data_IF_616173024109
#
_entry.id   IF_616173024109
#
_cell.length_a   1.000
_cell.length_b   1.000
_cell.length_c   1.000
_cell.angle_alpha   90.00
_cell.angle_beta   90.00
_cell.angle_gamma   90.00
#
_symmetry.space_group_name_H-M   'P 1'
#
loop_
_entity.id
_entity.type
_entity.pdbx_description
1 polymer ?
#
# COMPACT_ATOMS: atom_id res chain seq x y z
N UNK A 1 6.83 26.78 -11.50
CA UNK A 1 6.37 25.50 -11.40
C UNK A 1 5.00 25.59 -10.87
N UNK A 2 4.50 24.85 -10.63
CA UNK A 2 2.84 24.46 -10.43
C UNK A 2 3.03 24.87 -8.45
N UNK A 3 2.86 25.86 -7.67
CA UNK A 3 2.89 25.98 -5.88
C UNK A 3 2.31 24.86 -5.66
N UNK A 4 1.09 23.98 -6.07
CA UNK A 4 0.79 23.17 -5.98
C UNK A 4 1.31 21.85 -6.07
N UNK A 5 1.98 21.50 -6.78
CA UNK A 5 3.04 20.58 -7.21
C UNK A 5 4.17 20.31 -6.26
N UNK A 6 4.46 21.80 -6.26
CA UNK A 6 5.74 22.00 -5.33
C UNK A 6 5.20 21.30 -3.66
N UNK A 7 4.44 22.00 -3.22
CA UNK A 7 3.77 21.25 -2.19
C UNK A 7 3.62 19.88 -2.00
N UNK A 8 2.85 19.56 -3.03
CA UNK A 8 2.99 18.44 -3.17
C UNK A 8 4.34 17.27 -3.36
N UNK A 9 4.98 17.76 -4.48
CA UNK A 9 6.50 17.01 -3.76
C UNK A 9 7.20 16.78 -2.85
N UNK A 10 6.90 18.11 -1.91
CA UNK A 10 8.05 18.27 -1.04
C UNK A 10 7.14 17.24 0.20
N UNK A 11 6.29 17.23 0.32
CA UNK A 11 5.04 16.43 1.39
C UNK A 11 5.94 15.03 0.70
N UNK A 12 5.71 14.61 -0.13
CA UNK A 12 6.02 13.38 -0.28
C UNK A 12 7.54 12.70 -0.05
N UNK A 13 8.66 14.14 -0.35
CA UNK A 13 9.81 13.73 0.19
C UNK A 13 10.11 13.59 1.36
N UNK A 14 9.24 14.20 2.16
CA UNK A 14 9.26 13.84 4.22
C UNK A 14 9.58 12.45 4.00
N UNK A 15 8.56 12.06 3.64
CA UNK A 15 8.48 10.24 3.54
C UNK A 15 10.10 9.59 3.49
N UNK A 16 10.82 10.32 2.64
CA UNK A 16 12.19 9.82 3.10
C UNK A 16 12.87 9.93 4.26
N UNK A 17 12.55 10.89 5.39
CA UNK A 17 12.71 10.99 6.48
C UNK A 17 12.16 9.49 7.42
N UNK A 18 10.68 9.45 7.21
CA UNK A 18 10.50 8.42 7.78
C UNK A 18 10.67 7.13 7.37
N UNK A 19 11.23 7.08 6.02
CA UNK A 19 11.76 5.57 5.76
C UNK A 19 13.06 4.99 6.47
N UNK A 20 14.23 6.42 6.36
CA UNK A 20 15.11 6.36 6.99
C UNK A 20 14.96 6.34 8.06
N UNK A 21 14.18 7.03 9.19
CA UNK A 21 14.48 7.02 11.10
C UNK A 21 13.84 5.47 11.32
N UNK A 22 12.88 4.85 10.35
CA UNK A 22 12.02 3.38 10.62
C UNK A 22 12.84 2.28 10.55
N UNK A 23 14.05 3.02 9.81
CA UNK A 23 15.11 1.46 9.95
C UNK A 23 16.57 1.73 10.83
N UNK A 24 16.20 2.68 10.98
CA UNK A 24 17.44 2.60 12.57
C UNK A 24 16.86 2.14 13.78
N UNK A 25 17.07 1.26 14.27
CA UNK A 25 17.15 1.23 15.76
C UNK A 25 17.37 1.99 16.83
N UNK A 26 16.77 2.72 17.46
CA UNK A 26 16.81 3.90 18.71
C UNK A 26 16.31 5.21 18.23
N UNK A 27 16.15 5.31 16.83
CA UNK A 27 15.45 6.35 16.39
C UNK A 27 14.00 6.42 16.52
N UNK A 28 13.44 5.79 16.93
CA UNK A 28 11.44 5.86 17.22
C UNK A 28 10.85 7.20 17.24
N UNK A 29 11.86 7.67 18.30
CA UNK A 29 11.26 9.23 18.37
C UNK A 29 11.30 10.03 17.13
N UNK A 30 12.69 10.04 16.65
CA UNK A 30 12.76 10.55 14.92
C UNK A 30 11.76 9.97 13.83
N UNK A 31 11.65 9.10 14.25
CA UNK A 31 10.55 8.15 13.24
C UNK A 31 9.16 9.10 13.24
N UNK A 32 8.89 8.91 14.86
CA UNK A 32 7.44 9.61 14.85
C UNK A 32 7.41 11.34 14.38
N UNK A 33 8.46 11.55 14.74
CA UNK A 33 8.11 13.12 14.28
C UNK A 33 8.06 13.40 13.16
N UNK A 34 8.92 12.47 12.26
CA UNK A 34 8.95 12.63 10.97
C UNK A 34 7.88 12.39 10.36
N UNK A 35 7.20 11.35 10.57
CA UNK A 35 5.72 10.44 10.36
C UNK A 35 4.89 11.88 10.40
N UNK A 36 4.52 12.55 11.52
CA UNK A 36 3.78 13.80 11.70
C UNK A 36 4.46 14.81 11.42
N UNK A 37 5.31 14.94 10.80
CA UNK A 37 5.72 16.04 9.68
C UNK A 37 5.30 15.90 8.51
N UNK A 38 4.92 15.21 7.66
CA UNK A 38 4.86 14.36 6.63
C UNK A 38 3.12 14.34 6.66
N UNK A 39 2.72 14.16 7.69
CA UNK A 39 1.16 14.25 7.99
C UNK A 39 0.87 15.55 7.71
N UNK A 40 1.37 16.29 8.53
CA UNK A 40 0.72 17.74 9.13
C UNK A 40 1.24 18.39 7.27
N UNK A 41 2.23 18.13 6.33
CA UNK A 41 2.22 18.48 5.12
C UNK A 41 1.60 18.26 4.26
N UNK A 42 1.08 16.31 4.15
CA UNK A 42 -0.27 16.33 3.52
C UNK A 42 -1.59 16.70 3.49
N UNK A 43 -1.88 17.47 5.07
CA UNK A 43 -2.97 18.08 5.46
C UNK A 43 -3.12 18.92 5.12
N UNK A 44 -2.19 19.63 4.93
CA UNK A 44 -1.65 21.50 4.47
C UNK A 44 -2.17 21.23 2.75
N UNK A 45 -1.37 20.60 2.36
CA UNK A 45 -1.93 20.57 1.34
C UNK A 45 -3.32 20.19 0.52
N UNK A 46 -3.66 19.46 1.62
CA UNK A 46 -5.87 18.69 1.05
C UNK A 46 -6.37 20.60 1.30
N UNK A 47 -5.92 21.12 2.88
CA UNK A 47 -6.92 22.32 2.88
C UNK A 47 -6.55 23.74 2.18
N UNK A 48 -5.18 23.73 1.45
CA UNK A 48 -4.71 24.68 0.46
C UNK A 48 -5.52 24.36 -0.62
N UNK A 49 -5.61 23.04 -0.62
CA UNK A 49 -6.59 22.69 -2.28
C UNK A 49 -7.92 23.26 -2.00
N UNK A 50 -8.58 22.69 -1.15
CA UNK A 50 -10.36 22.85 -0.98
C UNK A 50 -10.23 24.83 -0.88
N UNK A 51 -9.20 25.32 0.28
CA UNK A 51 -9.28 27.00 0.44
C UNK A 51 -9.02 27.68 -0.78
N UNK A 52 -7.71 27.42 -1.44
CA UNK A 52 -7.05 28.36 -2.16
C UNK A 52 -7.16 27.78 -3.63
N UNK A 53 -6.32 26.65 -3.90
CA UNK A 53 -6.10 26.21 -5.39
C UNK A 53 -6.71 25.46 -6.12
N UNK A 54 -7.79 24.01 -5.37
CA UNK A 54 -8.65 23.32 -6.14
C UNK A 54 -7.72 22.92 -7.50
N UNK A 55 -6.83 22.66 -7.17
CA UNK A 55 -5.83 21.68 -8.14
C UNK A 55 -6.48 19.98 -8.10
N UNK A 56 -6.35 19.52 -7.44
CA UNK A 56 -6.13 17.74 -7.36
C UNK A 56 -7.86 17.90 -6.97
N UNK A 57 -8.37 18.25 -6.26
CA UNK A 57 -9.83 17.95 -5.72
C UNK A 57 -9.65 17.16 -4.80
N UNK A 58 -10.63 16.22 -4.52
CA UNK A 58 -11.08 14.82 -3.50
C UNK A 58 -10.06 13.45 -3.64
N UNK A 59 -9.21 13.71 -4.49
CA UNK A 59 -8.52 12.65 -4.80
C UNK A 59 -6.85 12.81 -4.88
N UNK A 60 -6.34 12.23 -4.26
CA UNK A 60 -5.14 12.39 -3.67
C UNK A 60 -4.11 12.57 -4.95
N UNK A 61 -3.13 13.40 -4.98
CA UNK A 61 -1.87 13.57 -6.44
C UNK A 61 -1.25 12.40 -6.68
N UNK A 62 -1.30 11.91 -8.00
CA UNK A 62 -0.61 10.59 -8.74
C UNK A 62 0.68 10.73 -7.69
N UNK A 63 1.44 11.70 -7.52
CA UNK A 63 2.55 11.60 -7.16
C UNK A 63 2.81 11.03 -5.69
N UNK A 64 1.72 10.72 -4.81
CA UNK A 64 1.37 10.61 -3.63
C UNK A 64 0.85 8.73 -3.66
N UNK A 65 0.62 8.54 -4.64
CA UNK A 65 -0.20 6.77 -4.74
C UNK A 65 1.05 5.93 -4.38
N UNK A 66 2.66 6.01 -4.59
CA UNK A 66 3.71 5.21 -4.42
C UNK A 66 3.61 4.96 -3.16
N UNK A 67 3.13 5.98 -2.14
CA UNK A 67 3.10 6.05 -0.61
C UNK A 67 1.73 6.19 -0.37
N UNK A 68 1.30 4.84 0.28
CA UNK A 68 -0.49 4.85 0.68
C UNK A 68 -0.75 5.71 1.23
N UNK A 69 -0.29 5.20 2.41
CA UNK A 69 -0.28 6.37 3.82
C UNK A 69 -0.10 8.00 3.66
N UNK A 70 0.57 8.21 2.72
CA UNK A 70 0.36 10.09 2.53
C UNK A 70 -1.18 10.23 1.65
N UNK A 71 -1.65 9.50 0.69
CA UNK A 71 -2.86 9.29 -0.61
C UNK A 71 -3.93 9.53 0.45
N UNK A 72 -3.89 7.98 1.57
CA UNK A 72 -4.85 8.01 2.32
C UNK A 72 -5.29 9.70 3.39
N UNK A 73 -4.26 9.64 3.88
CA UNK A 73 -3.78 10.92 4.81
C UNK A 73 -4.67 12.22 4.08
N UNK A 74 -4.23 12.29 2.47
CA UNK A 74 -4.67 13.78 1.97
C UNK A 74 -6.15 13.42 1.50
N UNK A 75 -6.73 12.21 1.24
CA UNK A 75 -8.13 11.86 0.84
C UNK A 75 -9.28 12.03 2.22
N UNK A 76 -8.43 11.50 2.93
CA UNK A 76 -9.34 11.28 5.08
C UNK A 76 -9.42 13.74 4.66
N UNK A 77 -7.99 13.91 5.09
CA UNK A 77 -8.24 15.68 5.28
C UNK A 77 -8.84 16.20 4.18
N UNK A 78 -8.79 15.88 2.72
CA UNK A 78 -9.87 16.63 1.76
C UNK A 78 -11.34 16.18 2.27
N UNK A 79 -11.87 15.06 2.45
CA UNK A 79 -12.69 14.93 2.75
C UNK A 79 -13.41 15.56 3.71
N UNK A 80 -12.69 15.97 5.57
CA UNK A 80 -12.87 16.57 6.43
C UNK A 80 -12.63 18.19 5.85
N UNK A 81 -11.83 18.56 5.39
CA UNK A 81 -11.67 20.21 5.22
C UNK A 81 -13.24 20.44 4.15
N UNK A 82 -13.66 19.47 3.26
CA UNK A 82 -14.82 19.96 2.08
C UNK A 82 -16.03 20.07 2.81
N UNK A 83 -15.72 18.95 3.93
CA UNK A 83 -17.34 18.93 5.04
C UNK A 83 -17.57 19.81 5.90
N UNK A 84 -16.37 20.43 7.00
CA UNK A 84 -16.13 21.69 7.36
C UNK A 84 -16.13 22.72 6.71
N UNK A 85 -15.71 22.95 5.64
CA UNK A 85 -16.01 24.30 4.69
C UNK A 85 -17.70 24.40 4.60
N UNK A 86 -18.19 23.63 4.21
CA UNK A 86 -19.34 23.48 3.51
C UNK A 86 -20.50 23.98 4.36
N UNK A 87 -20.34 22.89 5.40
CA UNK A 87 -21.14 23.44 6.77
C UNK A 87 -21.13 24.96 7.29
N UNK A 88 -19.75 25.33 7.28
CA UNK A 88 -19.59 26.60 8.04
C UNK A 88 -20.47 27.72 6.97
N UNK A 89 -20.00 27.41 5.60
CA UNK A 89 -20.77 28.68 4.84
C UNK A 89 -22.18 28.19 4.94
N UNK A 90 -22.74 27.37 4.93
CA UNK A 90 -24.35 27.13 4.89
C UNK A 90 -24.83 27.77 6.51
N UNK A 91 -24.35 27.51 7.46
CA UNK A 91 -25.04 27.41 9.02
C UNK A 91 -23.98 28.22 9.82
N UNK A 92 -23.57 28.58 9.44
CA UNK A 92 -22.43 30.05 9.77
C UNK A 92 -22.02 29.48 11.21
N UNK A 93 -21.74 28.09 11.43
CA UNK A 93 -21.79 27.52 12.86
C UNK A 93 -20.32 26.81 13.70
N UNK A 94 -19.45 26.69 12.49
CA UNK A 94 -18.45 25.25 12.78
C UNK A 94 -16.90 26.81 12.80
N UNK A 95 -15.92 27.02 13.91
CA UNK A 95 -15.00 27.85 13.70
C UNK A 95 -13.93 27.50 12.99
N UNK A 96 -13.57 28.84 12.22
CA UNK A 96 -12.12 28.85 12.01
C UNK A 96 -11.71 28.07 10.59
N UNK A 97 -12.13 27.31 9.67
CA UNK A 97 -12.19 27.16 8.21
C UNK A 97 -13.20 27.72 7.09
N UNK A 98 -12.71 28.99 6.97
CA UNK A 98 -13.45 29.58 6.07
C UNK A 98 -12.51 30.52 5.28
N UNK A 99 -13.28 30.31 3.41
CA UNK A 99 -12.40 31.33 2.49
C UNK A 99 -13.33 32.36 2.11
N UNK A 100 -13.16 33.82 2.85
CA UNK A 100 -14.48 34.94 2.19
C UNK A 100 -14.75 35.00 0.69
N UNK A 101 -13.70 34.57 0.22
CA UNK A 101 -13.45 34.92 -1.51
C UNK A 101 -14.18 33.44 -2.34
N UNK A 102 -14.02 32.35 -1.80
CA UNK A 102 -14.36 31.22 -2.55
C UNK A 102 -15.33 30.21 -2.18
N UNK A 103 -16.77 30.23 -2.95
CA UNK A 103 -17.92 29.17 -2.86
C UNK A 103 -17.58 28.05 -2.61
N UNK A 104 -17.49 27.38 -1.28
CA UNK A 104 -17.19 26.09 -0.78
C UNK A 104 -17.73 24.68 -2.07
N UNK A 105 -17.08 23.82 -2.58
CA UNK A 105 -17.31 22.73 -3.41
C UNK A 105 -18.48 22.22 -2.57
N UNK A 106 -19.59 21.62 -2.64
CA UNK A 106 -20.77 20.33 -2.04
C UNK A 106 -19.98 19.07 -1.66
N UNK A 107 -19.86 18.82 -0.64
CA UNK A 107 -19.07 17.46 -0.23
C UNK A 107 -19.44 16.51 -1.61
N UNK A 108 -18.99 15.39 -1.71
CA UNK A 108 -19.45 14.42 -2.60
C UNK A 108 -20.58 13.21 -2.04
N UNK A 109 -21.29 13.01 -2.78
CA UNK A 109 -22.32 12.01 -2.26
C UNK A 109 -21.58 10.76 -1.87
N UNK A 110 -21.21 10.31 -2.49
CA UNK A 110 -19.93 8.95 -1.86
C UNK A 110 -18.32 9.78 -1.29
N UNK A 111 -18.39 10.44 -0.23
CA UNK A 111 -16.67 10.25 0.42
C UNK A 111 -16.35 9.15 0.62
N UNK A 112 -14.82 9.11 0.58
CA UNK A 112 -13.47 8.35 0.39
C UNK A 112 -13.92 7.23 1.71
N UNK A 113 -14.56 7.93 2.91
CA UNK A 113 -14.53 6.98 4.02
C UNK A 113 -15.92 5.78 3.55
N UNK A 114 -16.78 6.36 2.84
CA UNK A 114 -17.87 5.73 2.48
C UNK A 114 -17.62 4.80 1.74
N UNK A 115 -16.94 5.00 0.53
CA UNK A 115 -16.64 4.47 -0.52
C UNK A 115 -15.76 3.27 -0.28
N UNK A 116 -14.71 3.33 0.56
CA UNK A 116 -14.01 2.16 1.11
C UNK A 116 -14.80 1.09 1.62
N UNK A 117 -15.75 1.33 2.57
CA UNK A 117 -16.46 0.46 3.36
C UNK A 117 -17.51 -0.30 2.73
N UNK A 118 -17.92 0.23 1.51
CA UNK A 118 -18.67 -0.29 0.36
C UNK A 118 -17.83 -1.04 -0.42
N UNK A 119 -16.49 -0.68 -0.82
CA UNK A 119 -15.50 -1.80 -1.55
C UNK A 119 -15.49 -3.00 -0.66
N UNK A 120 -14.94 -2.94 0.95
CA UNK A 120 -14.86 -4.04 1.85
C UNK A 120 -16.21 -4.96 1.54
N UNK A 121 -17.51 -4.65 1.55
CA UNK A 121 -18.64 -5.58 1.20
C UNK A 121 -18.58 -6.09 0.24
N UNK A 122 -17.85 -5.52 -0.51
CA UNK A 122 -18.11 -6.09 -2.21
C UNK A 122 -17.08 -6.60 -2.50
N UNK A 123 -16.15 -7.16 -1.46
CA UNK A 123 -14.77 -7.58 -1.90
C UNK A 123 -15.23 -8.96 -0.90
N UNK A 124 -16.30 -8.45 0.06
CA UNK A 124 -16.36 -9.66 1.33
C UNK A 124 -17.29 -10.36 0.11
N UNK A 125 -18.30 -9.83 -0.59
CA UNK A 125 -19.48 -10.73 -1.50
C UNK A 125 -18.76 -11.37 -2.36
N UNK A 126 -17.95 -10.55 -3.33
CA UNK A 126 -16.88 -11.96 -4.47
C UNK A 126 -16.29 -12.60 -4.16
N UNK A 127 -15.57 -12.77 -2.76
CA UNK A 127 -14.98 -13.92 -2.43
C UNK A 127 -15.79 -14.95 -1.62
N UNK A 128 -16.74 -14.27 -1.28
CA UNK A 128 -17.68 -15.41 -0.17
C UNK A 128 -17.21 -15.40 0.99
N UNK A 129 -16.30 -14.45 2.03
CA UNK A 129 -16.15 -14.82 3.10
C UNK A 129 -16.55 -13.57 3.87
N UNK A 130 -16.59 -13.40 5.19
CA UNK A 130 -16.98 -12.52 6.39
C UNK A 130 -16.40 -11.66 5.99
N UNK A 131 -17.06 -10.25 6.15
CA UNK A 131 -16.39 -9.13 6.34
C UNK A 131 -15.24 -8.63 7.68
N UNK A 132 -15.14 -9.58 8.82
CA UNK A 132 -13.74 -9.47 9.33
C UNK A 132 -12.95 -9.64 8.79
N UNK A 133 -12.75 -10.62 7.51
CA UNK A 133 -11.44 -11.32 6.74
C UNK A 133 -11.28 -10.76 6.08
N UNK A 134 -11.80 -9.60 5.08
CA UNK A 134 -11.96 -8.76 4.02
C UNK A 134 -10.35 -8.06 4.55
N UNK A 135 -10.14 -7.85 5.55
CA UNK A 135 -8.96 -7.09 5.96
C UNK A 135 -7.91 -7.94 5.45
N UNK A 136 -7.93 -9.23 5.33
CA UNK A 136 -7.04 -10.06 5.44
C UNK A 136 -6.38 -9.98 3.12
N UNK A 137 -7.63 -10.12 2.74
CA UNK A 137 -7.73 -10.51 1.32
C UNK A 137 -7.31 -9.27 0.67
N UNK A 138 -7.63 -7.62 1.47
CA UNK A 138 -7.23 -6.52 0.80
C UNK A 138 -5.59 -6.25 1.67
N UNK A 139 -5.02 -6.64 2.29
CA UNK A 139 -3.60 -6.62 2.63
C UNK A 139 -2.69 -6.52 1.62
N UNK A 140 -2.04 -5.77 1.61
CA UNK A 140 -1.34 -4.98 0.47
C UNK A 140 -1.59 -4.51 -0.78
N UNK A 141 -2.95 -4.81 -0.64
CA UNK A 141 -3.77 -4.26 -1.94
C UNK A 141 -3.80 -2.41 -1.93
N UNK A 142 -3.65 -2.20 -0.65
CA UNK A 142 -3.86 -0.55 -0.87
C UNK A 142 -3.58 0.24 -2.08
N UNK A 143 -1.71 0.28 -2.97
CA UNK A 143 -2.04 0.63 -4.41
C UNK A 143 -2.90 0.39 -5.03
N UNK A 144 -3.71 -0.89 -5.29
CA UNK A 144 -5.07 -1.07 -6.30
C UNK A 144 -6.29 -0.41 -5.67
N UNK A 145 -6.50 0.20 -4.87
CA UNK A 145 -7.71 0.55 -4.07
C UNK A 145 -7.57 2.16 -4.03
N UNK A 146 -6.26 2.62 -4.21
CA UNK A 146 -6.04 4.27 -3.90
C UNK A 146 -6.25 4.38 -5.93
N UNK A 147 -5.52 3.52 -6.64
CA UNK A 147 -5.73 3.50 -7.73
C UNK A 147 -7.02 3.79 -8.28
N UNK A 148 -7.85 2.75 -8.10
CA UNK A 148 -9.20 3.21 -8.14
C UNK A 148 -10.18 3.89 -8.25
N UNK A 149 -9.57 4.64 -6.82
CA UNK A 149 -10.16 6.00 -6.36
C UNK A 149 -9.91 6.68 -7.26
N UNK A 150 -8.18 7.01 -7.37
CA UNK A 150 -8.07 8.23 -8.27
C UNK A 150 -8.92 8.07 -9.73
N UNK A 151 -9.16 7.12 -10.07
CA UNK A 151 -9.43 6.94 -11.47
C UNK A 151 -11.37 6.80 -11.56
N UNK A 152 -11.91 7.34 -10.28
CA UNK A 152 -13.36 7.50 -9.67
C UNK A 152 -14.00 5.99 -10.47
N UNK A 153 -13.13 5.48 -9.90
CA UNK A 153 -14.30 3.59 -10.40
C UNK A 153 -15.30 3.46 -9.01
N UNK A 154 -16.21 3.18 -9.39
CA UNK A 154 -17.39 3.11 -7.91
C UNK A 154 -16.98 1.37 -7.61
N UNK A 155 -17.94 1.16 -6.56
CA UNK A 155 -17.84 0.14 -5.21
C UNK A 155 -17.25 -0.84 -6.03
N UNK A 156 -17.76 -1.26 -6.58
CA UNK A 156 -18.43 -2.69 -7.48
C UNK A 156 -17.31 -2.79 -8.40
N UNK A 157 -16.22 -1.90 -9.40
CA UNK A 157 -15.51 -1.58 -10.22
C UNK A 157 -14.07 -1.99 -9.52
N UNK A 158 -14.24 -1.17 -8.14
CA UNK A 158 -12.89 -1.32 -7.41
C UNK A 158 -12.75 -2.77 -6.16
N UNK A 159 -13.72 -3.00 -6.20
CA UNK A 159 -13.71 -4.47 -5.38
C UNK A 159 -13.20 -5.61 -6.68
N UNK A 160 -14.13 -5.41 -7.70
CA UNK A 160 -13.27 -6.64 -8.53
C UNK A 160 -12.04 -6.69 -8.74
N UNK A 161 -11.52 -5.10 -8.96
CA UNK A 161 -9.87 -5.16 -9.37
C UNK A 161 -9.03 -5.65 -8.20
N UNK A 162 -9.19 -5.08 -6.70
CA UNK A 162 -9.03 -5.83 -5.82
C UNK A 162 -9.14 -7.15 -5.51
N UNK A 163 -9.99 -7.65 -6.09
CA UNK A 163 -10.01 -9.33 -6.06
C UNK A 163 -9.18 -10.12 -6.87
N UNK A 164 -9.26 -9.38 -8.31
CA UNK A 164 -8.19 -9.71 -8.83
C UNK A 164 -6.99 -9.72 -8.56
N UNK A 165 -6.32 -8.51 -8.23
CA UNK A 165 -5.35 -8.31 -7.82
C UNK A 165 -4.54 -9.39 -6.59
N UNK A 166 -5.56 -10.17 -5.30
CA UNK A 166 -5.21 -10.72 -4.78
C UNK A 166 -5.25 -12.24 -5.35
N UNK A 167 -5.82 -12.78 -6.05
CA UNK A 167 -5.93 -13.96 -6.64
C UNK A 167 -4.26 -13.96 -7.41
N UNK A 168 -3.82 -13.25 -8.29
CA UNK A 168 -2.60 -12.70 -8.73
C UNK A 168 -1.52 -13.24 -7.74
N UNK A 169 -1.71 -12.37 -6.92
CA UNK A 169 -0.58 -12.35 -5.46
C UNK A 169 -0.84 -13.78 -5.15
N UNK A 170 -1.86 -14.50 -4.98
CA UNK A 170 -1.87 -15.71 -3.96
C UNK A 170 -1.10 -16.70 -5.36
N UNK A 171 -1.20 -16.44 -6.54
CA UNK A 171 -1.25 -17.51 -7.46
C UNK A 171 0.51 -17.67 -7.67
N UNK A 172 0.86 -16.39 -8.04
CA UNK A 172 2.55 -16.01 -7.68
C UNK A 172 3.08 -16.38 -6.56
N UNK A 173 2.55 -16.22 -5.56
CA UNK A 173 3.08 -17.20 -4.21
C UNK A 173 3.32 -17.89 -4.19
N UNK A 174 2.01 -18.84 -5.10
CA UNK A 174 1.84 -20.29 -5.06
C UNK A 174 3.00 -21.18 -5.82
N UNK A 175 3.08 -20.58 -7.11
CA UNK A 175 4.48 -20.60 -7.84
C UNK A 175 5.69 -20.36 -7.38
N UNK A 176 5.88 -19.79 -6.66
CA UNK A 176 7.25 -19.15 -6.17
C UNK A 176 7.74 -20.43 -4.59
N UNK A 177 6.61 -20.75 -4.09
CA UNK A 177 6.57 -22.03 -3.61
C UNK A 177 6.91 -23.28 -3.59
N UNK A 178 6.24 -23.73 -4.86
CA UNK A 178 6.89 -24.80 -5.60
C UNK A 178 7.91 -24.88 -6.11
N UNK A 179 8.55 -23.85 -6.90
CA UNK A 179 10.03 -23.03 -7.53
C UNK A 179 11.01 -23.93 -6.67
N UNK A 180 11.28 -23.08 -5.26
CA UNK A 180 11.59 -23.41 -3.79
C UNK A 180 11.66 -24.48 -2.87
N UNK A 181 10.29 -25.61 -3.42
CA UNK A 181 10.72 -26.52 -3.03
C UNK A 181 11.20 -27.72 -3.76
N UNK A 182 10.59 -27.49 -5.00
CA UNK A 182 11.43 -28.20 -6.48
C UNK A 182 13.32 -27.65 -6.18
N UNK A 183 13.70 -26.65 -6.27
CA UNK A 183 15.00 -26.46 -5.73
C UNK A 183 15.74 -27.32 -4.50
N UNK A 184 14.99 -26.86 -3.67
CA UNK A 184 15.45 -27.78 -2.63
C UNK A 184 15.61 -29.32 -2.60
N UNK A 185 14.67 -29.89 -3.49
CA UNK A 185 14.83 -31.43 -3.89
C UNK A 185 15.72 -31.57 -4.46
N UNK A 186 15.97 -30.78 -5.49
CA UNK A 186 17.28 -31.40 -6.71
C UNK A 186 18.68 -30.59 -5.71
N UNK A 187 18.50 -30.29 -4.89
CA UNK A 187 19.77 -29.81 -4.17
C UNK A 187 20.23 -31.28 -2.96
N UNK A 188 18.88 -31.64 -2.19
CA UNK A 188 18.71 -32.71 -1.65
C UNK A 188 19.37 -34.00 -2.47
N UNK A 189 19.10 -34.04 -4.06
CA UNK A 189 19.49 -35.09 -4.65
C UNK A 189 20.94 -34.92 -5.38
N UNK A 190 21.17 -33.95 -5.43
CA UNK A 190 22.80 -33.41 -5.45
C UNK A 190 23.35 -33.74 -4.58
N UNK A 191 22.87 -33.27 -3.44
CA UNK A 191 24.19 -34.22 -1.94
C UNK A 191 24.00 -35.59 -1.77
N UNK A 192 22.89 -36.20 -2.27
CA UNK A 192 22.84 -37.63 -2.62
C UNK A 192 24.15 -38.48 -3.56
N UNK A 193 23.87 -37.83 -4.30
CA UNK A 193 24.42 -38.17 -5.76
C UNK A 193 26.01 -38.22 -5.11
N UNK A 194 26.16 -37.23 -4.66
CA UNK A 194 27.56 -36.92 -4.10
C UNK A 194 28.10 -37.76 -3.20
N UNK A 195 27.49 -37.83 -2.30
CA UNK A 195 28.17 -38.67 -1.36
C UNK A 195 27.97 -40.11 -1.75
N UNK A 196 26.89 -40.65 -2.90
CA UNK A 196 26.70 -41.89 -3.19
C UNK A 196 28.47 -42.17 -4.13
N UNK A 197 28.66 -41.10 -4.81
CA UNK A 197 30.10 -40.75 -5.95
C UNK A 197 31.05 -41.08 -4.97
N UNK A 198 31.24 -40.59 -3.94
CA UNK A 198 32.41 -40.44 -2.43
C UNK A 198 32.27 -42.44 -2.36
N UNK A 199 30.93 -42.52 -1.42
CA UNK A 199 30.62 -44.03 -1.27
C UNK A 199 31.63 -45.24 -2.06
N UNK A 200 31.21 -44.65 -3.52
CA UNK A 200 31.55 -45.76 -4.21
C UNK A 200 33.09 -45.74 -4.60
N UNK A 201 33.36 -44.16 -5.05
CA UNK A 201 35.19 -44.14 -4.84
C UNK A 201 35.94 -45.14 -3.99
N UNK A 202 35.36 -44.75 -2.69
CA UNK A 202 35.96 -45.20 -1.48
C UNK A 202 36.20 -46.47 -1.66
N UNK A 203 35.06 -47.26 -1.71
CA UNK A 203 34.96 -48.89 -1.74
C UNK A 203 35.77 -49.31 -2.39
N UNK A 204 36.04 -48.68 -3.97
CA UNK A 204 36.85 -49.12 -4.94
C UNK A 204 38.69 -48.86 -4.27
N UNK A 205 39.00 -47.88 -3.93
CA UNK A 205 39.99 -47.62 -2.90
C UNK A 205 40.34 -48.93 -2.20
N UNK A 206 39.28 -49.09 -1.16
CA UNK A 206 39.40 -50.27 -0.40
C UNK A 206 39.65 -51.74 -0.97
N UNK A 207 38.48 -52.12 -1.75
CA UNK A 207 38.88 -53.02 -3.02
C UNK A 207 40.30 -53.11 -3.54
N UNK A 208 40.77 -52.56 -3.91
CA UNK A 208 42.46 -52.34 -4.55
C UNK A 208 43.37 -52.78 -3.51
N UNK A 209 43.12 -51.85 -2.03
CA UNK A 209 43.88 -52.12 -1.11
C UNK A 209 43.57 -53.43 -0.75
N UNK A 210 42.70 -54.24 -0.81
CA UNK A 210 42.46 -55.36 0.08
C UNK A 210 42.74 -56.59 -1.26
N UNK A 211 43.37 -56.61 -2.14
CA UNK A 211 43.83 -56.83 -3.39
C UNK A 211 42.65 -58.25 -3.75
N UNK A 212 41.32 -57.83 -3.85
CA UNK A 212 40.44 -58.05 -4.02
C UNK A 212 39.41 -57.81 -5.69
N UNK A 213 40.17 -56.32 -6.56
CA UNK A 213 39.89 -56.31 -7.63
C UNK A 213 41.36 -55.73 -7.87
N UNK A 214 41.98 -56.13 -9.23
CA UNK A 214 43.56 -55.93 -10.03
C UNK A 214 43.25 -54.60 -10.57
#
# INVERSE_FOLDING_TARGET
MNPAFEKALAARSLWINVAVFSSIEGCDSQAEEALQEAYDAVHQLASDDVLIHRHYGPRAPLLLLDVPELAEQYNLAHELYTELYYENYRNGSIGQISAGWLKPASPLDQPYTKWLVAVDKQVAALMEISYSQVAEATQGQAKTLLLAWSRGMDADEAAEAVVQAHIEREYERELAEEEERQAHWEDIQDTYASIEADLWAGWREECVELGLVD
#
